data_IF_472067722442
#
_entry.id   IF_472067722442
#
_cell.length_a   1.000
_cell.length_b   1.000
_cell.length_c   1.000
_cell.angle_alpha   90.00
_cell.angle_beta   90.00
_cell.angle_gamma   90.00
#
_symmetry.space_group_name_H-M   'P 1'
#
loop_
_entity.id
_entity.type
_entity.pdbx_description
1 polymer ?
#
# COMPACT_ATOMS: atom_id res chain seq x y z
N UNK A 1 1.46 -0.85 6.73
CA UNK A 1 1.52 0.47 6.63
C UNK A 1 0.94 1.59 5.70
N UNK A 2 -0.03 2.05 6.41
CA UNK A 2 -0.93 2.94 5.42
C UNK A 2 -0.56 4.08 5.16
N UNK A 3 0.02 4.55 4.28
CA UNK A 3 0.72 5.42 3.61
C UNK A 3 -0.15 6.93 3.90
N UNK A 4 0.77 7.70 4.09
CA UNK A 4 -0.07 9.26 4.55
C UNK A 4 -0.90 9.15 5.57
N UNK A 5 -1.58 10.58 5.87
CA UNK A 5 -2.14 10.51 7.23
C UNK A 5 -2.45 11.99 7.91
N UNK A 6 -2.87 12.42 8.67
CA UNK A 6 -3.33 13.62 9.53
C UNK A 6 -3.78 14.34 8.63
N UNK A 7 -2.61 15.72 8.56
CA UNK A 7 -2.66 16.64 7.46
C UNK A 7 -1.76 16.37 6.02
N UNK A 8 -1.42 14.93 6.01
CA UNK A 8 -1.10 14.71 4.39
C UNK A 8 -1.94 13.53 4.00
N UNK A 9 -2.71 14.53 3.14
CA UNK A 9 -3.74 13.86 2.37
C UNK A 9 -3.50 12.45 1.26
N UNK A 10 -2.03 12.98 0.82
CA UNK A 10 -1.61 11.74 -0.14
C UNK A 10 -2.28 12.72 -1.66
N UNK A 11 -2.54 11.83 -2.10
CA UNK A 11 -3.18 11.98 -3.50
C UNK A 11 -4.89 12.27 -3.39
N UNK A 12 -5.25 13.04 -4.34
CA UNK A 12 -6.97 13.37 -3.95
C UNK A 12 -7.71 13.52 -5.08
N UNK A 13 -9.28 13.45 -5.22
CA UNK A 13 -9.93 13.46 -6.03
C UNK A 13 -10.86 14.78 -5.38
N UNK A 14 -10.94 16.35 -5.95
CA UNK A 14 -11.98 17.12 -5.44
C UNK A 14 -11.65 17.59 -4.37
N UNK A 15 -10.11 17.33 -3.67
CA UNK A 15 -9.89 17.75 -2.17
C UNK A 15 -10.99 16.65 -0.91
N UNK A 16 -11.90 16.05 -1.37
CA UNK A 16 -12.88 15.25 -0.31
C UNK A 16 -12.35 13.72 -0.21
N UNK A 17 -11.63 13.19 -1.78
CA UNK A 17 -11.85 11.65 -1.72
C UNK A 17 -10.61 11.59 -1.72
N UNK A 18 -9.90 11.24 -0.51
CA UNK A 18 -8.03 11.35 -0.35
C UNK A 18 -7.52 9.68 -0.22
N UNK A 19 -6.68 9.62 -0.61
CA UNK A 19 -5.37 8.33 -0.41
C UNK A 19 -5.74 7.73 1.08
N UNK A 20 -4.99 8.93 2.13
CA UNK A 20 -5.12 8.61 3.14
C UNK A 20 -6.19 8.05 3.90
N UNK A 21 -7.41 8.13 3.76
CA UNK A 21 -8.52 7.38 3.92
C UNK A 21 -8.79 6.22 3.27
N UNK A 22 -8.76 5.89 2.10
CA UNK A 22 -8.73 4.41 1.31
C UNK A 22 -7.74 3.68 2.07
N UNK A 23 -6.54 4.06 1.98
CA UNK A 23 -5.44 3.27 2.59
C UNK A 23 -5.20 3.06 4.00
N UNK A 24 -5.96 3.70 4.63
CA UNK A 24 -6.40 3.27 5.89
C UNK A 24 -7.52 2.28 6.10
N UNK A 25 -8.68 2.37 5.45
CA UNK A 25 -9.50 1.76 5.39
C UNK A 25 -9.65 0.16 4.62
N UNK A 26 -8.44 0.08 3.63
CA UNK A 26 -8.25 -1.10 3.40
C UNK A 26 -6.88 -1.66 4.15
N UNK A 27 -6.44 -0.86 4.72
CA UNK A 27 -5.06 -1.76 5.88
C UNK A 27 -5.50 -1.88 7.34
N UNK A 28 -6.78 -1.29 7.69
CA UNK A 28 -7.96 -2.10 8.68
C UNK A 28 -8.37 -3.48 8.25
N UNK A 29 -9.16 -3.30 7.35
CA UNK A 29 -9.87 -4.56 6.79
C UNK A 29 -8.45 -5.89 6.92
N UNK A 30 -7.44 -5.68 6.33
CA UNK A 30 -6.57 -6.52 6.07
C UNK A 30 -5.82 -7.17 7.09
N UNK A 31 -5.46 -5.58 8.13
CA UNK A 31 -4.99 -6.07 9.60
C UNK A 31 -5.99 -7.16 10.14
N UNK A 32 -7.66 -6.71 9.90
CA UNK A 32 -8.56 -8.07 10.57
C UNK A 32 -8.58 -9.20 10.31
N UNK A 33 -8.13 -9.01 8.34
CA UNK A 33 -8.13 -10.69 8.34
C UNK A 33 -6.94 -11.26 8.47
N UNK A 34 -5.67 -10.89 8.33
CA UNK A 34 -4.67 -11.62 8.61
C UNK A 34 -4.38 -11.76 10.41
N UNK A 35 -5.06 -10.91 11.17
CA UNK A 35 -5.18 -11.40 12.71
C UNK A 35 -5.97 -12.96 12.64
N UNK A 36 -6.99 -12.73 12.16
CA UNK A 36 -8.13 -13.48 11.95
C UNK A 36 -7.54 -15.15 10.85
N UNK A 37 -6.22 -14.95 10.21
CA UNK A 37 -5.62 -16.24 9.75
C UNK A 37 -4.44 -16.88 10.63
N UNK A 38 -4.30 -15.86 11.76
CA UNK A 38 -3.39 -16.57 13.05
C UNK A 38 -2.24 -15.21 12.91
N UNK A 39 -2.29 -14.52 11.76
CA UNK A 39 -0.43 -13.68 11.97
C UNK A 39 -0.56 -12.65 13.54
N UNK A 40 0.27 -11.74 13.83
CA UNK A 40 0.76 -11.15 14.51
C UNK A 40 0.80 -9.65 13.47
N UNK A 41 -0.24 -9.04 13.81
CA UNK A 41 0.04 -7.55 12.65
C UNK A 41 0.45 -6.26 13.62
N UNK A 42 1.62 -5.55 13.31
CA UNK A 42 1.69 -4.46 13.72
C UNK A 42 1.26 -3.10 12.37
N UNK A 43 -0.09 -2.33 12.91
CA UNK A 43 0.13 -1.05 12.01
C UNK A 43 0.80 0.09 12.45
N UNK A 44 1.59 1.21 11.73
CA UNK A 44 2.45 2.29 11.50
C UNK A 44 1.38 2.82 12.04
N UNK A 45 -0.06 3.33 11.60
CA UNK A 45 -1.19 4.14 12.18
C UNK A 45 -2.75 3.03 12.23
N UNK A 46 -3.68 3.54 12.77
CA UNK A 46 -4.84 2.77 13.09
C UNK A 46 -5.96 4.04 12.85
N UNK A 47 -5.50 5.07 12.86
CA UNK A 47 -6.31 6.29 12.74
C UNK A 47 -5.80 7.02 11.96
N UNK A 48 -6.72 8.11 11.85
CA UNK A 48 -6.21 9.30 10.78
C UNK A 48 -4.90 10.06 11.51
N UNK A 49 -3.55 9.09 11.35
CA UNK A 49 -2.41 10.40 12.08
C UNK A 49 -1.35 10.29 11.05
N UNK A 50 -0.25 11.43 11.22
CA UNK A 50 0.74 10.89 10.91
C UNK A 50 1.57 10.10 11.91
N UNK A 51 2.92 10.27 11.48
CA UNK A 51 3.87 9.08 12.39
C UNK A 51 4.84 10.26 12.51
N UNK A 52 5.18 11.68 12.29
CA UNK A 52 5.83 12.45 12.78
C UNK A 52 6.11 12.61 13.96
N UNK A 53 5.14 11.76 15.25
CA UNK A 53 5.61 12.09 16.01
C UNK A 53 6.90 11.40 16.89
N UNK A 54 6.77 10.23 16.07
CA UNK A 54 8.08 9.09 16.55
C UNK A 54 9.48 9.77 16.21
N UNK A 55 9.77 10.90 15.71
CA UNK A 55 10.85 11.91 15.51
C UNK A 55 10.64 12.74 16.15
N UNK A 56 11.82 12.92 16.97
CA UNK A 56 11.42 14.50 17.36
C UNK A 56 12.19 15.44 16.25
N UNK A 57 11.60 16.42 16.09
CA UNK A 57 12.55 17.70 15.44
C UNK A 57 11.54 19.15 15.17
N UNK A 58 12.18 19.86 14.24
CA UNK A 58 11.21 21.25 13.83
C UNK A 58 10.22 20.50 12.88
N UNK A 59 8.71 21.18 13.20
CA UNK A 59 7.29 20.59 12.55
C UNK A 59 7.77 21.15 11.18
N UNK A 60 8.85 22.10 10.41
CA UNK A 60 8.96 22.71 9.33
C UNK A 60 9.25 21.19 8.39
N UNK A 61 9.70 20.28 9.38
CA UNK A 61 10.45 18.98 8.21
C UNK A 61 9.42 17.70 8.98
N UNK A 62 8.41 18.03 8.84
CA UNK A 62 7.41 16.73 9.31
C UNK A 62 6.86 15.85 8.20
N UNK A 63 7.29 16.41 6.79
CA UNK A 63 7.41 15.51 5.98
C UNK A 63 8.57 13.90 6.21
N UNK A 64 9.74 14.44 6.41
CA UNK A 64 10.86 13.72 6.31
C UNK A 64 10.98 12.62 7.73
N UNK A 65 9.94 13.46 8.79
CA UNK A 65 9.99 12.63 9.85
C UNK A 65 8.63 11.73 9.84
N UNK A 66 7.77 12.22 9.16
CA UNK A 66 6.62 11.18 9.14
C UNK A 66 7.44 9.72 8.30
N UNK A 67 8.17 9.67 7.26
CA UNK A 67 8.50 8.70 6.54
C UNK A 67 10.11 8.16 7.36
N UNK A 68 10.76 8.96 8.11
CA UNK A 68 11.74 7.98 9.07
C UNK A 68 10.92 6.91 10.66
N UNK A 69 9.89 8.13 10.55
CA UNK A 69 9.21 7.39 11.91
C UNK A 69 8.23 5.98 11.09
N UNK A 70 7.89 5.71 9.88
CA UNK A 70 7.69 4.77 9.30
C UNK A 70 8.38 3.41 9.39
N UNK A 71 10.13 4.20 9.12
CA UNK A 71 11.29 2.96 8.35
C UNK A 71 11.65 2.59 10.10
N UNK A 72 11.36 3.54 11.50
CA UNK A 72 11.85 3.64 12.97
C UNK A 72 10.76 2.22 13.21
N UNK A 73 9.51 2.13 12.82
CA UNK A 73 8.59 1.66 13.23
C UNK A 73 8.94 0.17 12.64
N UNK A 74 8.82 0.06 11.29
CA UNK A 74 9.31 -1.59 10.34
C UNK A 74 10.79 -1.97 11.18
N UNK A 75 11.53 -0.91 11.04
CA UNK A 75 13.31 -2.08 11.44
C UNK A 75 12.48 -1.91 13.30
N UNK A 76 12.47 -1.75 14.05
CA UNK A 76 12.42 -1.69 15.41
C UNK A 76 10.60 -2.81 15.84
N UNK A 77 9.91 -3.16 14.84
CA UNK A 77 9.02 -4.36 14.30
C UNK A 77 9.02 -5.66 15.33
N UNK A 78 10.75 -6.08 14.71
CA UNK A 78 10.27 -7.92 14.97
C UNK A 78 9.60 -8.75 13.76
N UNK A 79 8.90 -7.59 12.61
CA UNK A 79 8.06 -8.71 11.57
C UNK A 79 8.85 -9.42 10.61
N UNK A 80 8.64 -10.53 10.10
CA UNK A 80 8.60 -11.27 9.20
C UNK A 80 8.74 -10.26 7.32
N UNK A 81 7.92 -9.43 7.48
CA UNK A 81 8.25 -8.61 6.04
C UNK A 81 6.92 -7.31 6.68
N UNK A 82 6.84 -6.73 5.72
CA UNK A 82 6.20 -5.44 5.80
C UNK A 82 5.32 -5.12 4.38
N UNK A 83 4.05 -4.38 4.13
CA UNK A 83 3.03 -3.98 3.41
C UNK A 83 2.79 -2.72 3.29
N UNK A 84 3.47 -1.72 2.82
CA UNK A 84 3.40 -0.26 3.18
C UNK A 84 1.68 -0.09 1.48
N UNK A 85 0.49 0.63 1.96
CA UNK A 85 -0.33 0.88 1.39
C UNK A 85 -0.55 1.71 0.81
N UNK A 86 -0.95 2.15 -0.79
CA UNK A 86 -0.92 3.69 -1.38
C UNK A 86 -1.80 3.32 -2.50
N UNK A 87 -2.51 4.76 -2.93
CA UNK A 87 -2.77 5.20 -4.01
C UNK A 87 -2.31 5.72 -4.83
N UNK A 88 -1.88 5.07 -6.41
CA UNK A 88 -1.11 6.33 -7.10
C UNK A 88 -1.66 7.18 -7.98
N UNK A 89 -1.14 8.41 -8.67
CA UNK A 89 -1.37 9.61 -9.59
C UNK A 89 -0.76 9.42 -10.53
N UNK A 90 -1.14 9.46 -11.23
CA UNK A 90 -0.35 9.76 -12.94
C UNK A 90 -1.27 10.70 -13.71
N UNK A 91 -0.93 11.55 -14.88
CA UNK A 91 -1.63 12.66 -15.21
C UNK A 91 -2.51 11.36 -16.94
N UNK A 92 -2.06 10.53 -17.30
CA UNK A 92 -3.35 9.84 -17.83
C UNK A 92 -4.63 8.85 -17.41
N UNK A 93 -5.51 9.93 -17.56
CA UNK A 93 -6.91 8.87 -17.09
C UNK A 93 -7.36 7.51 -17.59
N UNK A 94 -6.73 6.99 -18.44
CA UNK A 94 -6.86 5.97 -19.22
C UNK A 94 -6.12 4.46 -18.34
N UNK A 95 -4.90 5.21 -17.25
CA UNK A 95 -4.58 4.09 -16.69
C UNK A 95 -4.82 3.59 -15.47
N UNK A 96 -4.54 2.88 -14.81
CA UNK A 96 -5.40 1.69 -13.87
C UNK A 96 -5.18 0.77 -13.47
N UNK A 97 -5.08 0.26 -12.34
CA UNK A 97 -5.06 -1.07 -11.61
C UNK A 97 -3.44 -0.62 -10.64
N UNK A 98 -3.33 -1.97 -10.46
CA UNK A 98 -2.31 -2.23 -9.54
C UNK A 98 -1.00 -1.89 -9.96
N UNK A 99 0.31 -1.53 -9.20
CA UNK A 99 1.49 -1.87 -9.35
C UNK A 99 2.03 -2.17 -7.85
N UNK A 100 3.08 -3.47 -7.56
CA UNK A 100 3.62 -3.86 -6.65
C UNK A 100 5.24 -3.21 -7.01
N UNK A 101 5.40 -2.30 -5.97
CA UNK A 101 7.04 -1.65 -6.03
C UNK A 101 7.89 -2.72 -4.86
N UNK A 102 8.86 -2.93 -5.36
CA UNK A 102 9.91 -3.61 -5.12
C UNK A 102 11.20 -2.69 -4.82
N UNK A 103 12.03 -3.50 -3.63
CA UNK A 103 13.79 -2.64 -3.67
C UNK A 103 14.36 -4.11 -3.97
N UNK A 104 15.33 -3.97 -4.81
CA UNK A 104 16.44 -5.02 -4.99
C UNK A 104 17.22 -5.31 -4.05
N UNK A 105 17.52 -4.16 -2.93
CA UNK A 105 18.32 -4.95 -1.59
C UNK A 105 18.35 -6.41 -1.29
N UNK A 106 17.05 -7.10 -1.28
CA UNK A 106 16.52 -8.64 -0.79
C UNK A 106 16.20 -8.86 -2.21
N UNK A 107 16.73 -10.51 -2.37
CA UNK A 107 15.84 -11.48 -3.53
C UNK A 107 13.99 -11.39 -3.03
N UNK A 108 13.84 -11.58 -1.37
CA UNK A 108 12.57 -12.11 -1.15
C UNK A 108 11.42 -10.84 -1.66
N UNK A 109 11.70 -9.34 -1.50
CA UNK A 109 11.37 -8.62 -2.09
C UNK A 109 10.58 -8.71 -3.52
N UNK A 110 11.07 -9.05 -3.90
CA UNK A 110 10.82 -9.42 -5.55
C UNK A 110 9.99 -10.72 -5.81
N UNK A 111 10.16 -11.96 -4.86
CA UNK A 111 9.09 -13.10 -5.00
C UNK A 111 8.13 -12.75 -3.90
N UNK A 112 7.95 -11.21 -3.04
CA UNK A 112 6.82 -11.21 -2.24
C UNK A 112 6.06 -10.11 -3.31
N UNK A 113 6.62 -9.31 -4.07
CA UNK A 113 6.02 -8.01 -4.96
C UNK A 113 5.57 -9.27 -6.21
N UNK A 114 5.82 -10.31 -6.59
CA UNK A 114 5.13 -11.00 -7.89
C UNK A 114 3.95 -11.78 -7.29
N UNK A 115 3.93 -12.52 -5.90
CA UNK A 115 2.62 -12.87 -5.55
C UNK A 115 2.13 -12.24 -5.04
N UNK A 116 2.44 -11.18 -4.61
CA UNK A 116 1.09 -9.83 -4.12
C UNK A 116 0.76 -9.65 -5.28
N UNK A 117 1.19 -8.82 -6.47
CA UNK A 117 0.61 -8.74 -7.62
C UNK A 117 -0.01 -9.67 -8.65
N UNK A 118 0.47 -10.65 -8.64
CA UNK A 118 -0.15 -11.63 -8.88
C UNK A 118 -2.01 -12.06 -8.56
N UNK A 119 -1.99 -12.06 -6.94
CA UNK A 119 -3.28 -11.77 -6.18
C UNK A 119 -3.84 -10.78 -6.40
N UNK A 120 -3.47 -9.55 -6.74
CA UNK A 120 -4.64 -8.28 -6.69
C UNK A 120 -5.18 -8.11 -8.53
N UNK A 121 -3.79 -8.95 -9.27
CA UNK A 121 -4.63 -9.01 -10.99
C UNK A 121 -5.81 -8.69 -11.21
N UNK A 122 -6.56 -10.59 -10.65
CA UNK A 122 -7.73 -10.15 -10.78
C UNK A 122 -9.05 -9.42 -10.39
N UNK A 123 -8.45 -8.50 -9.33
CA UNK A 123 -8.98 -7.88 -8.57
C UNK A 123 -9.34 -5.87 -9.43
N UNK A 124 -7.53 -5.61 -9.62
CA UNK A 124 -7.96 -4.62 -10.50
C UNK A 124 -8.45 -4.57 -11.91
N UNK A 125 -8.33 -5.81 -13.00
CA UNK A 125 -8.57 -5.89 -14.22
C UNK A 125 -10.02 -6.48 -14.33
N UNK A 126 -11.16 -5.93 -13.16
CA UNK A 126 -12.36 -6.20 -13.60
C UNK A 126 -12.86 -5.28 -14.61
N UNK A 127 -13.87 -5.37 -15.70
CA UNK A 127 -14.82 -5.22 -16.73
C UNK A 127 -13.66 -3.59 -17.46
N UNK A 128 -12.75 -4.45 -17.86
CA UNK A 128 -11.57 -3.53 -19.07
C UNK A 128 -12.47 -3.14 -20.26
N UNK A 129 -12.06 -1.78 -20.04
CA UNK A 129 -12.50 -1.27 -21.20
C UNK A 129 -11.21 -0.73 -22.24
N UNK A 130 -11.96 -0.90 -23.74
CA UNK A 130 -10.59 -0.99 -25.25
C UNK A 130 -9.91 0.06 -24.65
N UNK A 131 -9.91 1.22 -24.08
CA UNK A 131 -9.58 2.27 -23.84
C UNK A 131 -8.54 2.64 -22.73
N UNK A 132 -8.72 1.51 -21.64
CA UNK A 132 -7.86 1.74 -20.60
C UNK A 132 -6.71 0.57 -20.84
N UNK A 133 -5.49 1.30 -19.90
CA UNK A 133 -4.34 0.70 -19.59
C UNK A 133 -4.32 0.12 -18.41
N UNK A 134 -4.44 -1.40 -18.27
CA UNK A 134 -4.57 -2.01 -16.89
C UNK A 134 -3.10 -2.49 -16.27
N UNK A 135 -2.65 -2.13 -15.43
CA UNK A 135 -1.25 -2.12 -14.81
C UNK A 135 -1.40 -3.16 -14.28
N UNK A 136 -0.22 -4.93 -14.34
CA UNK A 136 -0.23 -5.66 -14.00
C UNK A 136 1.07 -6.39 -13.65
N UNK A 137 2.00 -5.67 -13.69
CA UNK A 137 3.51 -6.14 -13.10
C UNK A 137 4.19 -5.54 -11.85
N UNK A 138 4.97 -5.82 -11.62
CA UNK A 138 5.74 -5.30 -10.65
C UNK A 138 6.77 -4.64 -10.67
N UNK A 139 7.12 -3.36 -10.39
CA UNK A 139 7.91 -2.67 -10.79
C UNK A 139 9.23 -2.27 -9.71
N UNK A 140 10.39 -2.00 -10.23
CA UNK A 140 11.60 -1.49 -9.38
C UNK A 140 11.27 0.00 -8.62
N UNK A 141 11.00 0.18 -7.64
CA UNK A 141 10.99 1.10 -6.93
C UNK A 141 12.00 1.64 -6.03
N UNK A 142 12.73 3.36 -5.72
CA UNK A 142 13.33 3.83 -4.72
C UNK A 142 12.80 4.44 -3.75
N UNK A 143 11.73 3.83 -3.15
CA UNK A 143 11.43 4.81 -1.93
C UNK A 143 11.92 4.78 -0.90
N UNK A 144 11.74 5.47 -0.06
CA UNK A 144 12.97 5.62 1.35
C UNK A 144 12.37 4.45 2.32
N UNK A 145 11.22 4.65 2.74
CA UNK A 145 10.61 3.48 3.01
C UNK A 145 11.14 1.75 2.68
N UNK A 146 11.01 1.41 1.22
CA UNK A 146 11.43 0.47 0.72
C UNK A 146 13.43 0.43 0.73
N UNK A 147 13.65 1.35 0.21
CA UNK A 147 15.13 1.53 0.73
C UNK A 147 15.75 1.15 2.18
N UNK A 148 15.08 2.28 3.20
CA UNK A 148 15.68 1.64 4.33
C UNK A 148 15.19 0.70 5.56
N UNK A 149 14.09 -0.10 4.54
CA UNK A 149 13.84 -1.47 5.66
C UNK A 149 14.70 -2.15 5.46
N UNK A 150 14.83 -3.09 6.76
CA UNK A 150 16.05 -4.26 7.26
C UNK A 150 15.16 -5.55 7.01
N UNK A 151 13.78 -5.45 6.53
CA UNK A 151 12.76 -6.80 6.49
C UNK A 151 12.02 -6.68 5.59
N UNK A 152 11.38 -8.49 4.94
CA UNK A 152 11.59 -8.13 3.38
C UNK A 152 9.96 -7.15 3.18
N UNK A 153 9.91 -6.52 2.14
CA UNK A 153 8.37 -5.79 2.00
C UNK A 153 8.75 -4.88 0.58
N UNK A 154 7.56 -4.22 0.27
CA UNK A 154 6.73 -3.89 -0.87
C UNK A 154 5.75 -2.70 -0.84
N UNK A 155 5.63 -1.65 -1.32
CA UNK A 155 4.87 -0.80 -1.98
C UNK A 155 3.89 -0.92 -2.61
N UNK A 156 2.11 -1.04 -2.26
CA UNK A 156 1.44 -1.62 -3.12
C UNK A 156 0.50 -0.58 -3.46
N UNK A 157 0.94 0.19 -4.63
CA UNK A 157 -0.45 1.29 -5.55
C UNK A 157 -1.61 0.42 -6.07
N UNK A 158 -2.58 0.68 -5.07
CA UNK A 158 -3.53 -0.29 -5.37
C UNK A 158 -4.67 -0.27 -6.22
N UNK A 159 -4.56 1.25 -6.93
CA UNK A 159 -5.19 1.82 -8.57
C UNK A 159 -4.41 3.42 -8.68
N UNK A 160 -5.44 3.82 -9.37
CA UNK A 160 -4.95 5.46 -9.68
C UNK A 160 -6.06 6.04 -9.30
N UNK A 161 -5.91 7.34 -8.20
CA UNK A 161 -6.86 8.53 -7.86
C UNK A 161 -6.85 9.31 -9.30
N UNK A 162 -6.12 9.47 -10.25
CA UNK A 162 -6.58 9.84 -11.55
C UNK A 162 -7.53 9.14 -12.37
N UNK A 163 -7.58 7.66 -12.75
CA UNK A 163 -8.61 7.16 -13.00
C UNK A 163 -10.09 7.09 -12.50
N UNK A 164 -11.15 7.10 -13.56
CA UNK A 164 -12.44 7.66 -13.02
C UNK A 164 -12.62 6.56 -12.42
N UNK A 165 -12.48 4.82 -13.29
CA UNK A 165 -12.66 4.04 -12.93
C UNK A 165 -12.38 3.33 -11.53
N UNK A 166 -11.07 3.39 -11.32
CA UNK A 166 -10.74 3.30 -9.90
C UNK A 166 -11.20 3.94 -9.06
N UNK A 167 -11.39 5.39 -9.15
CA UNK A 167 -12.09 6.17 -8.34
C UNK A 167 -13.51 5.67 -8.13
N UNK A 168 -14.08 5.22 -8.91
CA UNK A 168 -15.47 4.08 -8.84
C UNK A 168 -15.58 3.21 -7.63
N UNK A 169 -14.65 2.60 -8.22
CA UNK A 169 -14.33 1.10 -7.84
C UNK A 169 -14.26 1.39 -5.50
N UNK A 170 -12.97 2.22 -5.85
CA UNK A 170 -12.37 2.40 -4.80
C UNK A 170 -13.45 3.02 -3.70
N UNK A 171 -14.79 3.89 -4.05
CA UNK A 171 -15.59 4.74 -3.44
C UNK A 171 -16.38 3.13 -3.05
N UNK A 172 -16.04 2.20 -3.04
CA UNK A 172 -17.13 0.65 -2.49
C UNK A 172 -16.32 0.25 -2.24
N UNK A 173 -16.79 -0.06 -0.49
CA UNK A 173 -16.61 -0.62 0.60
C UNK A 173 -16.34 -2.38 0.27
N UNK A 174 -17.10 -2.75 -0.57
CA UNK A 174 -17.02 -4.36 -1.08
C UNK A 174 -15.55 -4.26 -1.88
N UNK A 175 -14.99 -3.40 -2.77
CA UNK A 175 -14.26 -3.18 -3.70
C UNK A 175 -12.75 -3.34 -2.72
N UNK A 176 -12.99 -2.46 -1.81
CA UNK A 176 -11.72 -2.35 -0.58
C UNK A 176 -11.51 -3.69 -0.41
N UNK A 177 -12.94 -4.13 0.15
CA UNK A 177 -12.44 -5.34 0.80
C UNK A 177 -12.02 -6.79 -0.29
N UNK A 178 -12.18 -6.43 -0.80
CA UNK A 178 -11.65 -7.23 -2.35
C UNK A 178 -9.92 -7.47 -2.28
N UNK A 179 -9.44 -6.29 -2.20
CA UNK A 179 -8.03 -5.57 -2.11
C UNK A 179 -7.77 -6.51 -0.55
N UNK A 180 -8.35 -5.80 0.13
CA UNK A 180 -7.52 -6.24 1.08
C UNK A 180 -7.59 -8.05 1.70
N UNK A 181 -8.75 -8.72 1.11
CA UNK A 181 -8.65 -10.32 0.32
C UNK A 181 -7.39 -10.54 -0.27
N UNK A 182 -7.56 -9.87 -1.32
CA UNK A 182 -6.11 -10.43 -2.49
C UNK A 182 -4.77 -9.79 -1.81
N UNK A 183 -4.76 -9.36 -0.62
CA UNK A 183 -3.62 -8.87 -0.01
C UNK A 183 -3.50 -10.17 0.57
N UNK A 184 -4.47 -10.56 1.31
CA UNK A 184 -4.02 -11.70 2.41
C UNK A 184 -3.64 -12.38 1.82
N UNK A 185 -4.40 -13.33 0.60
CA UNK A 185 -4.33 -14.52 -0.07
C UNK A 185 -2.96 -14.02 -0.36
N UNK A 186 -1.89 -13.46 -1.17
CA UNK A 186 -1.00 -12.98 -1.63
C UNK A 186 -0.05 -13.29 -0.96
N UNK A 187 -0.21 -12.58 0.50
CA UNK A 187 0.86 -12.47 1.81
C UNK A 187 0.64 -14.06 2.32
N UNK A 188 -0.29 -14.77 2.56
CA UNK A 188 -0.33 -16.23 2.66
C UNK A 188 0.88 -17.14 2.08
N UNK A 189 0.29 -17.22 0.51
CA UNK A 189 0.72 -17.80 0.16
C UNK A 189 2.59 -17.43 -0.29
N UNK A 190 2.91 -16.04 -0.11
CA UNK A 190 4.35 -15.79 -0.02
C UNK A 190 5.14 -16.90 1.31
N UNK A 191 4.32 -16.69 2.36
CA UNK A 191 4.81 -17.26 3.73
C UNK A 191 4.57 -18.55 3.68
N UNK A 192 3.85 -19.69 2.80
CA UNK A 192 3.94 -20.67 2.59
C UNK A 192 4.75 -21.07 1.29
N UNK A 193 5.09 -20.44 0.84
CA UNK A 193 6.11 -20.46 -0.24
C UNK A 193 7.70 -20.51 0.43
N UNK A 194 7.97 -20.42 1.52
CA UNK A 194 9.46 -20.25 2.18
C UNK A 194 9.15 -21.45 2.74
#
# INVERSE_FOLDING_TARGET
DPGHGGIDPGTCHNGAFTEKEIVLAVGLELSRLLKQAGAEVLMTRETDEDISRYIPGDPAYRYQRDLQGRVKLINQSGADLFVSLHIDYIHDPAVRGAIVFYCRSRPENKLLAEIIQKNLNPVVAVNPQPHQFIHQSIREGSYLILNSAEIAGVLVEMGFMSSPDDRALLKQDGYRNKLAQALLIGITEYIYSR
#
